data_IF_661682824706
#
_entry.id   IF_661682824706
#
_cell.length_a   1.000
_cell.length_b   1.000
_cell.length_c   1.000
_cell.angle_alpha   90.00
_cell.angle_beta   90.00
_cell.angle_gamma   90.00
#
_symmetry.space_group_name_H-M   'P 1'
#
loop_
_entity.id
_entity.type
_entity.pdbx_description
1 polymer ?
#
# COMPACT_ATOMS: atom_id res chain seq x y z
N UNK A 1 -10.41 7.69 -8.56
CA UNK A 1 -10.52 6.51 -7.51
C UNK A 1 -10.20 5.91 -8.45
N UNK A 2 -9.73 4.45 -7.72
CA UNK A 2 -9.73 3.03 -8.54
C UNK A 2 -10.11 2.26 -7.91
N UNK A 3 -10.50 1.02 -8.41
CA UNK A 3 -11.04 -0.08 -8.45
C UNK A 3 -10.08 -0.81 -7.89
N UNK A 4 -10.53 -2.04 -6.72
CA UNK A 4 -9.91 -3.01 -6.64
C UNK A 4 -9.66 -4.06 -7.55
N UNK A 5 -9.99 -4.20 -8.72
CA UNK A 5 -9.76 -4.48 -10.00
C UNK A 5 -8.59 -4.17 -10.44
N UNK A 6 -8.20 -2.99 -9.89
CA UNK A 6 -6.76 -2.75 -10.67
C UNK A 6 -5.95 -3.49 -9.90
N UNK A 7 -5.78 -3.79 -8.50
CA UNK A 7 -4.95 -4.99 -8.07
C UNK A 7 -4.78 -6.45 -8.29
N UNK A 8 -6.01 -6.69 -9.38
CA UNK A 8 -6.09 -7.59 -10.13
C UNK A 8 -4.61 -8.49 -10.79
N UNK A 9 -4.01 -9.37 -10.25
CA UNK A 9 -2.59 -10.18 -10.68
C UNK A 9 -2.12 -9.29 -10.13
N UNK A 10 -1.79 -8.22 -8.96
CA UNK A 10 -0.74 -7.98 -8.19
C UNK A 10 -0.75 -8.59 -6.33
N UNK A 11 -1.62 -9.72 -6.19
CA UNK A 11 -1.49 -9.92 -4.91
C UNK A 11 -1.69 -11.50 -5.18
N UNK A 12 -1.43 -12.22 -4.50
CA UNK A 12 -1.70 -14.28 -4.37
C UNK A 12 -3.27 -14.60 -3.75
N UNK A 13 -3.50 -13.38 -2.94
CA UNK A 13 -4.38 -13.79 -2.04
C UNK A 13 -5.02 -12.70 -1.19
N UNK A 14 -6.50 -12.45 -1.41
CA UNK A 14 -7.51 -11.75 -0.55
C UNK A 14 -8.63 -12.37 0.56
N UNK A 15 -8.72 -12.06 1.75
CA UNK A 15 -9.43 -12.23 2.73
C UNK A 15 -10.26 -10.66 2.71
N UNK A 16 -11.43 -11.54 3.83
CA UNK A 16 -12.54 -10.73 4.47
C UNK A 16 -13.50 -9.78 3.54
N UNK A 17 -12.92 -10.26 1.91
CA UNK A 17 -13.58 -9.12 1.03
C UNK A 17 -14.10 -10.27 0.15
N UNK A 18 -15.56 -9.65 -0.47
CA UNK A 18 -16.32 -10.71 -1.78
C UNK A 18 -16.81 -9.38 -2.89
N UNK A 19 -16.06 -7.80 -2.80
CA UNK A 19 -16.78 -7.35 -3.90
C UNK A 19 -16.06 -6.39 -4.78
N UNK A 20 -16.32 -5.15 -5.07
CA UNK A 20 -15.68 -4.24 -6.21
C UNK A 20 -15.72 -2.82 -5.13
N UNK A 21 -14.26 -2.38 -4.81
CA UNK A 21 -14.03 -1.05 -3.67
C UNK A 21 -13.27 -0.05 -4.45
N UNK A 22 -13.90 0.91 -3.87
CA UNK A 22 -12.66 2.07 -4.90
C UNK A 22 -11.75 2.60 -3.77
N UNK A 23 -10.44 2.96 -3.87
CA UNK A 23 -9.89 3.47 -3.36
C UNK A 23 -9.32 5.01 -4.25
N UNK A 24 -8.97 5.63 -3.36
CA UNK A 24 -8.07 6.85 -3.90
C UNK A 24 -6.65 7.02 -3.69
N UNK A 25 -5.96 6.62 -3.09
CA UNK A 25 -4.92 6.69 -2.90
C UNK A 25 -4.27 5.22 -2.16
N UNK A 26 -2.79 5.07 -2.14
CA UNK A 26 -2.20 4.27 -1.51
C UNK A 26 -1.09 4.96 -0.16
N UNK A 27 -1.39 4.55 1.19
CA UNK A 27 -0.58 4.83 2.06
C UNK A 27 0.19 4.21 2.94
N UNK A 28 1.56 4.42 2.88
CA UNK A 28 2.41 3.64 3.66
C UNK A 28 3.08 3.83 5.49
N UNK A 29 2.45 4.36 5.70
CA UNK A 29 2.03 4.96 7.32
C UNK A 29 0.47 4.75 7.49
N UNK A 30 0.46 4.34 8.83
CA UNK A 30 -1.30 4.13 9.55
C UNK A 30 -1.67 5.69 9.83
N UNK A 31 -0.25 6.49 10.09
CA UNK A 31 -0.63 7.98 10.91
C UNK A 31 -1.16 9.00 9.62
N UNK A 32 -0.95 9.12 8.50
CA UNK A 32 -1.00 9.25 6.99
C UNK A 32 -2.17 8.51 6.49
N UNK A 33 -2.57 7.58 6.87
CA UNK A 33 -4.18 7.43 6.53
C UNK A 33 -5.13 8.20 6.59
N UNK A 34 -5.52 8.17 5.36
CA UNK A 34 -6.77 9.20 4.25
C UNK A 34 -8.10 8.72 4.17
N UNK A 35 -8.88 9.20 4.05
CA UNK A 35 -10.30 8.76 4.00
C UNK A 35 -9.89 7.74 2.35
N UNK A 36 -10.47 6.37 2.39
CA UNK A 36 -10.33 5.44 1.00
C UNK A 36 -8.97 5.38 0.62
N UNK A 37 -8.11 5.11 1.61
CA UNK A 37 -6.86 4.64 1.23
C UNK A 37 -6.50 3.12 1.11
N UNK A 38 -5.61 2.80 0.82
CA UNK A 38 -5.37 1.35 0.27
C UNK A 38 -3.99 1.61 1.35
N UNK A 39 -4.01 0.46 2.59
CA UNK A 39 -2.78 0.80 3.54
C UNK A 39 -1.94 -0.22 3.21
N UNK A 40 -0.49 0.26 2.87
CA UNK A 40 0.60 -1.06 3.00
C UNK A 40 1.60 -1.28 4.46
N UNK A 41 0.67 -2.72 5.06
CA UNK A 41 1.40 -2.58 6.09
C UNK A 41 3.54 -3.08 6.28
N UNK A 42 4.18 -2.09 6.69
CA UNK A 42 5.22 -2.31 6.89
C UNK A 42 5.71 -2.71 8.18
N UNK A 43 6.23 -3.93 8.42
CA UNK A 43 6.72 -4.46 9.60
C UNK A 43 7.39 -3.79 11.04
N UNK A 44 6.16 -3.32 12.08
CA UNK A 44 6.24 -2.95 13.43
C UNK A 44 4.70 -3.03 13.91
N UNK A 45 4.33 -3.70 14.43
CA UNK A 45 2.85 -3.63 15.31
C UNK A 45 2.93 -2.07 16.16
N UNK A 46 2.20 -1.56 16.05
CA UNK A 46 1.36 -0.73 16.33
C UNK A 46 0.85 0.12 15.32
N UNK A 47 0.83 0.02 13.99
CA UNK A 47 -0.08 1.13 13.15
C UNK A 47 -1.21 0.66 12.40
N UNK A 48 -1.44 -0.55 12.24
CA UNK A 48 -2.36 -1.80 11.90
C UNK A 48 -3.82 -1.23 12.31
N UNK A 49 -4.05 -1.08 13.67
CA UNK A 49 -5.22 -0.48 14.48
C UNK A 49 -5.45 1.14 13.67
N UNK A 50 -4.81 1.62 13.67
CA UNK A 50 -4.62 2.96 13.63
C UNK A 50 -4.85 3.74 12.21
N UNK A 51 -4.58 2.24 11.14
CA UNK A 51 -4.61 2.73 9.85
C UNK A 51 -6.38 2.59 9.85
N UNK A 52 -6.80 1.88 10.38
CA UNK A 52 -7.91 1.39 10.07
C UNK A 52 -9.21 2.47 10.55
N UNK A 53 -8.66 2.92 12.17
CA UNK A 53 -9.50 3.89 12.58
C UNK A 53 -9.28 5.23 11.59
N UNK A 54 -8.13 5.53 10.79
CA UNK A 54 -8.26 6.55 10.16
C UNK A 54 -8.63 6.42 8.43
N UNK A 55 -9.42 5.21 8.37
CA UNK A 55 -10.63 5.20 7.17
C UNK A 55 -9.61 4.26 5.89
N UNK A 56 -8.34 3.42 6.27
CA UNK A 56 -8.11 2.17 5.32
C UNK A 56 -9.32 1.30 5.28
N UNK A 57 -9.44 1.33 3.47
CA UNK A 57 -10.84 0.35 3.47
C UNK A 57 -10.06 -1.33 2.82
N UNK A 58 -8.50 -0.78 2.75
CA UNK A 58 -8.14 -2.22 2.12
C UNK A 58 -6.59 -1.74 3.13
N UNK A 59 -6.15 -3.43 3.15
CA UNK A 59 -4.71 -3.44 3.71
C UNK A 59 -3.70 -4.48 2.77
N UNK A 60 -2.75 -4.22 2.51
CA UNK A 60 -1.32 -5.33 1.83
C UNK A 60 -0.69 -5.27 2.66
N UNK A 61 -0.61 -6.79 2.65
CA UNK A 61 0.51 -7.50 3.94
C UNK A 61 1.41 -8.41 3.19
N UNK A 62 2.41 -8.43 4.04
CA UNK A 62 3.75 -10.27 3.16
C UNK A 62 2.84 -10.75 3.77
N UNK A 63 2.43 -12.30 3.54
CA UNK A 63 2.17 -13.40 3.51
C UNK A 63 3.01 -14.14 4.32
N UNK A 64 4.29 -13.74 4.93
CA UNK A 64 4.96 -14.82 5.76
C UNK A 64 5.02 -13.52 7.37
N UNK A 65 3.76 -12.21 7.14
CA UNK A 65 3.57 -11.41 8.47
C UNK A 65 2.39 -12.44 9.06
N UNK A 66 2.46 -12.45 10.56
CA UNK A 66 1.17 -12.68 11.16
C UNK A 66 0.42 -11.24 11.47
N UNK A 67 -0.63 -11.11 11.08
CA UNK A 67 -1.72 -10.39 11.18
C UNK A 67 -2.32 -10.19 12.93
N UNK A 68 -2.54 -9.21 13.28
CA UNK A 68 -2.95 -9.27 14.47
C UNK A 68 -4.31 -10.32 15.02
N UNK A 69 -4.47 -10.30 15.95
CA UNK A 69 -6.13 -10.78 16.27
C UNK A 69 -7.45 -10.10 16.28
N UNK A 70 -6.90 -8.91 16.41
CA UNK A 70 -8.43 -7.65 16.22
C UNK A 70 -8.27 -7.54 14.84
N UNK A 71 -7.54 -7.96 14.12
CA UNK A 71 -7.89 -7.38 12.56
C UNK A 71 -9.62 -7.97 12.35
N UNK A 72 -10.61 -7.06 11.78
CA UNK A 72 -11.53 -7.68 11.14
C UNK A 72 -11.64 -8.54 10.65
N UNK A 73 -12.74 -9.66 10.84
CA UNK A 73 -12.73 -10.76 9.80
C UNK A 73 -13.62 -10.12 8.21
N UNK A 74 -14.01 -9.31 8.13
CA UNK A 74 -14.76 -8.49 6.95
C UNK A 74 -13.77 -7.46 6.47
N UNK A 75 -12.83 -7.47 7.07
CA UNK A 75 -11.62 -6.34 6.69
C UNK A 75 -10.90 -6.63 5.18
N UNK A 76 -11.14 -6.37 3.80
CA UNK A 76 -10.41 -6.96 2.52
C UNK A 76 -8.60 -6.47 3.39
N UNK A 77 -7.81 -7.65 2.60
CA UNK A 77 -6.50 -7.62 3.67
C UNK A 77 -5.94 -8.73 2.25
N UNK A 78 -4.86 -8.25 1.54
CA UNK A 78 -4.47 -8.68 0.10
C UNK A 78 -3.07 -9.36 0.72
N UNK A 79 -2.54 -10.77 0.38
CA UNK A 79 -1.86 -11.29 1.07
C UNK A 79 -0.74 -11.15 -0.41
N UNK A 80 0.91 -10.63 -0.07
CA UNK A 80 1.61 -10.42 -0.80
C UNK A 80 2.93 -11.22 -0.71
N UNK A 81 3.84 -11.60 -1.50
CA UNK A 81 4.90 -11.86 -1.04
C UNK A 81 6.01 -11.17 -0.89
N UNK A 82 6.07 -9.74 -1.36
CA UNK A 82 6.98 -8.73 -1.19
C UNK A 82 6.30 -7.68 -1.34
N UNK A 83 6.46 -6.74 -0.13
CA UNK A 83 5.18 -5.50 -0.33
C UNK A 83 6.20 -4.83 -1.19
N UNK A 84 7.18 -4.59 -1.04
CA UNK A 84 8.19 -3.46 -1.97
C UNK A 84 7.76 -4.04 -3.87
N UNK A 85 7.93 -5.47 -3.73
CA UNK A 85 7.85 -5.59 -5.15
C UNK A 85 6.05 -4.96 -5.76
N UNK A 86 5.09 -5.44 -4.42
CA UNK A 86 3.52 -5.17 -4.86
C UNK A 86 3.67 -3.42 -4.98
N UNK A 87 4.24 -2.78 -4.36
CA UNK A 87 4.30 -1.10 -4.67
C UNK A 87 4.91 -0.84 -6.10
N UNK A 88 6.02 -1.79 -6.37
CA UNK A 88 6.89 -1.32 -7.53
C UNK A 88 6.14 -1.83 -9.03
N UNK A 89 5.38 -2.54 -8.81
CA UNK A 89 4.46 -3.49 -10.01
C UNK A 89 2.97 -2.40 -10.25
N UNK A 90 2.27 -1.88 -8.96
CA UNK A 90 1.18 -0.96 -8.50
C UNK A 90 1.76 0.05 -9.52
N UNK A 91 3.28 1.22 -8.97
CA UNK A 91 3.30 1.99 -9.55
C UNK A 91 3.86 2.07 -11.08
N UNK A 92 4.31 0.82 -11.73
CA UNK A 92 4.88 0.34 -13.01
C UNK A 92 2.67 0.51 -13.73
N UNK A 93 2.29 -0.14 -13.17
CA UNK A 93 0.66 -0.12 -13.75
C UNK A 93 0.25 0.75 -13.71
N UNK A 94 0.20 1.68 -12.60
CA UNK A 94 -0.43 2.84 -12.40
C UNK A 94 0.05 3.77 -13.28
N UNK A 95 1.50 4.08 -14.07
CA UNK A 95 1.66 4.72 -14.70
C UNK A 95 1.66 4.61 -16.27
N UNK A 96 1.38 2.95 -16.55
CA UNK A 96 0.85 2.66 -17.76
C UNK A 96 -0.77 3.06 -18.03
N UNK A 97 -1.38 2.60 -16.66
CA UNK A 97 -3.04 3.51 -16.84
C UNK A 97 -3.21 5.09 -16.98
N UNK A 98 -2.74 5.52 -15.86
CA UNK A 98 -2.77 7.35 -15.94
C UNK A 98 -1.11 7.86 -15.02
N UNK A 99 -0.49 8.30 -16.26
CA UNK A 99 0.29 8.91 -15.17
C UNK A 99 0.22 10.39 -14.50
N UNK A 100 -0.59 11.06 -14.84
CA UNK A 100 -1.44 12.12 -13.97
C UNK A 100 -1.67 11.70 -12.43
N UNK A 101 -2.30 10.65 -11.98
CA UNK A 101 -2.57 10.01 -11.21
C UNK A 101 -1.38 9.26 -10.57
N UNK A 102 -0.11 8.80 -11.25
CA UNK A 102 1.03 8.06 -11.09
C UNK A 102 1.95 9.24 -10.43
N UNK A 103 1.98 10.53 -10.87
CA UNK A 103 2.91 11.27 -10.61
C UNK A 103 2.09 11.84 -8.62
N UNK A 104 1.03 12.24 -9.03
CA UNK A 104 0.47 12.48 -7.96
C UNK A 104 0.14 11.70 -6.60
N UNK A 105 -0.07 10.05 -6.71
CA UNK A 105 0.68 9.31 -5.63
C UNK A 105 2.20 8.95 -5.01
N UNK A 106 2.51 8.98 -6.27
CA UNK A 106 3.87 9.40 -6.36
C UNK A 106 4.75 10.40 -5.06
N UNK A 107 4.14 11.48 -5.25
CA UNK A 107 4.04 12.78 -5.04
C UNK A 107 3.95 12.51 -3.29
N UNK A 108 2.82 11.87 -3.00
CA UNK A 108 2.25 11.63 -1.34
C UNK A 108 2.93 10.62 -1.20
N UNK A 109 3.36 9.16 -1.24
CA UNK A 109 4.56 8.42 -0.82
C UNK A 109 5.94 9.27 -0.86
N UNK A 110 6.56 9.84 -1.55
CA UNK A 110 7.60 10.73 -1.71
C UNK A 110 7.41 11.56 -0.04
N UNK A 111 6.09 12.64 0.16
CA UNK A 111 6.26 12.86 1.31
C UNK A 111 5.90 12.02 2.82
N UNK A 112 5.34 10.83 2.29
CA UNK A 112 5.36 10.19 3.31
C UNK A 112 6.67 9.27 3.69
N UNK A 113 7.75 9.21 2.70
CA UNK A 113 9.33 9.15 2.73
C UNK A 113 10.29 10.24 3.45
N UNK A 114 9.86 11.33 3.10
CA UNK A 114 10.62 13.09 3.58
C UNK A 114 10.24 13.33 5.13
N UNK A 115 9.03 12.32 5.65
CA UNK A 115 8.54 12.49 7.26
C UNK A 115 9.81 12.23 8.19
N UNK A 116 9.50 13.29 9.30
CA UNK A 116 10.47 12.87 10.01
C UNK A 116 10.66 11.74 11.24
N UNK A 117 9.75 11.31 10.42
CA UNK A 117 9.69 9.44 11.40
C UNK A 117 10.19 8.52 10.08
N UNK A 118 11.24 7.82 10.31
CA UNK A 118 11.91 7.12 9.23
C UNK A 118 11.17 5.87 9.19
N UNK A 119 10.80 5.81 7.86
CA UNK A 119 10.28 4.08 7.51
C UNK A 119 11.39 3.40 7.56
N UNK A 120 11.10 2.33 7.89
CA UNK A 120 12.37 1.54 7.91
C UNK A 120 13.63 1.41 6.76
N UNK A 121 15.04 1.91 6.54
CA UNK A 121 15.58 2.67 5.88
C UNK A 121 16.00 1.23 4.83
N UNK A 122 16.26 0.27 5.09
CA UNK A 122 16.05 -0.87 4.02
C UNK A 122 14.83 -1.07 3.33
N UNK A 123 13.53 -0.54 3.24
CA UNK A 123 12.36 0.15 2.53
C UNK A 123 12.94 1.05 1.28
N UNK A 124 13.19 2.31 2.30
CA UNK A 124 13.85 3.54 1.17
C UNK A 124 15.02 3.10 0.34
N UNK A 125 15.66 2.58 0.63
CA UNK A 125 16.95 2.27 -0.43
C UNK A 125 16.43 1.28 -1.61
N UNK A 126 15.53 0.20 -1.46
CA UNK A 126 14.73 -0.70 -2.23
C UNK A 126 13.93 0.44 -3.31
N UNK A 127 13.06 1.20 -2.88
CA UNK A 127 12.25 1.99 -3.77
C UNK A 127 13.20 3.67 -4.45
N UNK A 128 14.34 3.71 -3.72
CA UNK A 128 15.19 4.52 -4.41
C UNK A 128 15.56 4.05 -5.87
N UNK A 129 16.24 3.23 -5.00
CA UNK A 129 17.01 2.15 -6.45
C UNK A 129 15.71 1.01 -7.60
N UNK A 130 14.32 1.39 -7.26
CA UNK A 130 13.67 1.37 -8.35
C UNK A 130 13.27 2.83 -9.31
N UNK A 131 13.13 3.14 -8.61
CA UNK A 131 13.19 4.82 -8.87
C UNK A 131 14.16 4.91 -10.16
N UNK A 132 15.12 5.31 -9.73
CA UNK A 132 16.35 5.30 -10.61
C UNK A 132 16.56 4.18 -11.65
N UNK A 133 15.62 3.22 -11.64
CA UNK A 133 15.83 1.85 -12.40
C UNK A 133 14.86 2.47 -13.86
N UNK A 134 13.46 3.45 -13.38
CA UNK A 134 12.63 3.58 -14.52
C UNK A 134 12.39 4.94 -15.18
N UNK A 135 13.62 6.26 -14.31
CA UNK A 135 13.92 7.23 -15.27
C UNK A 135 15.06 6.98 -16.05
N UNK A 136 15.29 5.86 -16.85
CA UNK A 136 17.13 5.38 -17.17
C UNK A 136 16.47 4.93 -18.37
#
# INVERSE_FOLDING_TARGET
MFSTTFLEGLYDNVTGYSGSLTFSTLALRASTCQSKSLYVYLQNDQDFLEAITKGAIAVVVNKKMNLPSFVPTLFPVFYVEDTVQFIRQFLAKLKEEDTTKWEKILEMIEKELTSPFPINTSFLVKLESYKKSIEK
#
